data_IF_985256738301
#
_entry.id   IF_985256738301
#
_cell.length_a   1.000
_cell.length_b   1.000
_cell.length_c   1.000
_cell.angle_alpha   90.00
_cell.angle_beta   90.00
_cell.angle_gamma   90.00
#
_symmetry.space_group_name_H-M   'P 1'
#
loop_
_entity.id
_entity.type
_entity.pdbx_description
1 polymer ?
#
# COMPACT_ATOMS: atom_id res chain seq x y z
N UNK A 1 23.80 -6.97 -16.62
CA UNK A 1 23.07 -7.91 -17.72
C UNK A 1 21.41 -7.37 -18.12
N UNK A 2 21.25 -7.37 -19.36
CA UNK A 2 19.70 -6.65 -19.47
C UNK A 2 18.45 -7.62 -18.89
N UNK A 3 18.04 -7.33 -18.39
CA UNK A 3 16.76 -8.19 -18.11
C UNK A 3 15.88 -8.69 -19.08
N UNK A 4 15.60 -9.29 -19.64
CA UNK A 4 14.58 -9.79 -20.95
C UNK A 4 13.32 -10.08 -19.95
N UNK A 5 12.70 -10.41 -18.94
CA UNK A 5 11.94 -10.54 -18.33
C UNK A 5 10.51 -9.27 -18.04
N UNK A 6 9.70 -9.33 -18.35
CA UNK A 6 8.82 -8.43 -19.04
C UNK A 6 8.12 -8.30 -17.69
N UNK A 7 7.64 -7.16 -16.52
CA UNK A 7 6.86 -7.36 -15.77
C UNK A 7 5.50 -6.14 -16.08
N UNK A 8 4.49 -6.64 -15.73
CA UNK A 8 3.64 -6.07 -16.16
C UNK A 8 3.41 -5.06 -14.06
N UNK A 9 2.86 -3.84 -14.01
CA UNK A 9 2.23 -3.01 -13.05
C UNK A 9 1.22 -2.61 -13.43
N UNK A 10 0.02 -3.08 -12.32
CA UNK A 10 -0.92 -2.24 -12.26
C UNK A 10 -1.50 -0.93 -11.93
N UNK A 11 -1.63 -0.34 -12.41
CA UNK A 11 -1.76 0.89 -11.54
C UNK A 11 -1.18 2.08 -11.74
N UNK A 12 -0.08 2.06 -12.82
CA UNK A 12 0.81 2.80 -12.99
C UNK A 12 0.71 4.55 -12.28
N UNK A 13 -0.82 4.92 -12.27
CA UNK A 13 -0.73 6.19 -11.87
C UNK A 13 -0.53 6.71 -10.14
N UNK A 14 -0.51 5.49 -9.26
CA UNK A 14 -0.61 5.35 -8.00
C UNK A 14 0.46 5.42 -7.60
N UNK A 15 0.89 5.50 -6.06
CA UNK A 15 2.01 5.95 -5.68
C UNK A 15 2.80 4.78 -5.45
N UNK A 16 2.43 3.55 -4.99
CA UNK A 16 3.52 2.36 -5.01
C UNK A 16 4.11 2.08 -6.05
N UNK A 17 2.44 2.23 -7.46
CA UNK A 17 2.86 1.56 -8.32
C UNK A 17 3.82 2.29 -9.54
N UNK A 18 3.88 3.53 -9.06
CA UNK A 18 5.13 4.38 -9.49
C UNK A 18 6.29 4.29 -9.33
N UNK A 19 6.87 3.83 -7.57
CA UNK A 19 7.58 3.35 -6.80
C UNK A 19 8.35 1.85 -7.97
N UNK A 20 6.99 0.76 -8.18
CA UNK A 20 7.20 -0.36 -8.60
C UNK A 20 8.15 -0.36 -9.88
N UNK A 21 7.07 0.92 -10.65
CA UNK A 21 7.88 0.86 -12.09
C UNK A 21 9.94 1.57 -12.69
N UNK A 22 9.54 2.58 -11.31
CA UNK A 22 11.07 3.35 -11.24
C UNK A 22 11.69 2.79 -10.77
N UNK A 23 11.89 1.60 -10.00
CA UNK A 23 12.80 0.63 -9.30
C UNK A 23 12.87 -0.79 -10.13
N UNK A 24 12.13 -1.30 -11.17
CA UNK A 24 12.11 -1.97 -11.87
C UNK A 24 13.01 -1.48 -13.23
N UNK A 25 12.70 -0.15 -13.41
CA UNK A 25 13.65 0.18 -14.69
C UNK A 25 14.96 0.76 -14.69
N UNK A 26 15.04 1.17 -13.50
CA UNK A 26 16.20 1.06 -12.80
C UNK A 26 17.11 -0.44 -13.01
N UNK A 27 16.52 -0.97 -12.46
CA UNK A 27 17.31 -2.52 -12.53
C UNK A 27 17.11 -2.96 -14.15
N UNK A 28 16.56 -2.52 -15.10
CA UNK A 28 16.56 -2.72 -16.30
C UNK A 28 15.99 -3.54 -16.91
N UNK A 29 14.97 -3.89 -16.32
CA UNK A 29 13.29 -4.83 -16.50
C UNK A 29 12.79 -3.66 -17.70
N UNK A 30 12.03 -4.62 -18.39
CA UNK A 30 11.06 -3.94 -19.50
C UNK A 30 9.95 -4.15 -18.77
N UNK A 31 9.07 -3.07 -19.21
CA UNK A 31 8.08 -2.69 -18.13
C UNK A 31 6.81 -2.55 -18.41
N UNK A 32 5.51 -3.56 -18.33
CA UNK A 32 4.23 -2.86 -19.14
C UNK A 32 3.45 -2.25 -18.11
N UNK A 33 2.47 -1.15 -18.21
CA UNK A 33 1.93 -0.78 -17.17
C UNK A 33 0.37 -0.21 -17.85
N UNK A 34 -0.57 -0.56 -16.44
CA UNK A 34 -1.75 -0.35 -17.24
C UNK A 34 -2.15 0.87 -16.38
N UNK A 35 -3.23 1.93 -17.08
CA UNK A 35 -3.81 2.96 -16.93
C UNK A 35 -4.76 2.60 -17.36
N UNK A 36 -6.21 3.32 -16.46
CA UNK A 36 -8.06 3.24 -16.51
C UNK A 36 -8.16 4.46 -17.98
N UNK A 37 -7.28 4.88 -18.48
CA UNK A 37 -6.76 5.65 -19.19
C UNK A 37 -5.66 6.33 -19.87
N UNK A 38 -5.72 6.34 -21.30
CA UNK A 38 -4.35 6.70 -22.03
C UNK A 38 -3.85 7.53 -22.16
N UNK A 39 -4.64 8.84 -21.35
CA UNK A 39 -4.77 10.23 -21.52
C UNK A 39 -3.72 10.47 -20.31
N UNK A 40 -3.76 9.41 -19.49
CA UNK A 40 -2.48 9.49 -18.32
C UNK A 40 -1.35 9.40 -18.33
N UNK A 41 -0.80 8.67 -19.37
CA UNK A 41 0.47 8.21 -19.60
C UNK A 41 1.71 9.57 -19.45
N UNK A 42 1.44 10.63 -20.10
CA UNK A 42 2.00 11.72 -19.43
C UNK A 42 2.22 11.96 -18.02
N UNK A 43 1.17 11.35 -17.43
CA UNK A 43 1.71 12.15 -15.55
C UNK A 43 2.42 10.91 -14.98
N UNK A 44 2.52 9.87 -15.85
CA UNK A 44 3.79 8.57 -15.43
C UNK A 44 5.11 8.80 -15.71
N UNK A 45 5.24 9.26 -17.21
CA UNK A 45 6.49 9.84 -17.66
C UNK A 45 7.01 10.74 -16.92
N UNK A 46 6.17 11.99 -16.52
CA UNK A 46 6.83 13.28 -15.97
C UNK A 46 7.29 12.68 -14.33
N UNK A 47 6.32 12.23 -13.71
CA UNK A 47 7.05 11.40 -12.40
C UNK A 47 8.05 10.85 -12.54
N UNK A 48 8.37 9.87 -13.75
CA UNK A 48 9.49 8.98 -13.84
C UNK A 48 10.83 9.70 -14.31
N UNK A 49 10.67 11.03 -15.25
CA UNK A 49 11.66 11.96 -15.57
C UNK A 49 11.55 12.81 -13.95
N UNK A 50 10.93 13.52 -13.51
CA UNK A 50 11.79 14.09 -12.11
C UNK A 50 12.31 13.32 -11.18
N UNK A 51 11.98 12.05 -11.24
CA UNK A 51 12.95 10.91 -10.75
C UNK A 51 14.65 10.75 -10.96
N UNK A 52 14.83 10.97 -12.36
CA UNK A 52 15.94 10.71 -12.95
C UNK A 52 15.85 9.87 -14.26
N UNK A 53 14.21 9.02 -14.82
CA UNK A 53 14.35 7.86 -15.69
C UNK A 53 14.48 9.05 -16.71
N UNK A 54 15.79 9.01 -18.21
CA UNK A 54 15.59 9.48 -19.29
C UNK A 54 15.11 8.82 -20.24
N UNK A 55 15.43 7.52 -20.32
CA UNK A 55 14.80 6.55 -21.45
C UNK A 55 14.06 5.64 -20.92
N UNK A 56 12.78 5.90 -21.91
CA UNK A 56 11.05 4.81 -21.92
C UNK A 56 11.02 3.94 -22.96
N UNK A 57 11.93 3.55 -23.57
CA UNK A 57 12.10 2.45 -24.69
C UNK A 57 11.49 1.05 -23.78
N UNK A 58 12.00 0.99 -22.75
CA UNK A 58 11.58 -0.10 -21.47
C UNK A 58 10.31 -0.14 -21.43
N UNK A 59 9.41 1.06 -21.30
CA UNK A 59 8.09 1.35 -20.60
C UNK A 59 6.80 1.28 -21.60
N UNK A 60 6.40 0.55 -21.88
CA UNK A 60 5.20 0.50 -22.50
C UNK A 60 3.40 0.22 -21.69
N UNK A 61 2.24 1.15 -22.50
CA UNK A 61 1.07 1.42 -21.97
C UNK A 61 0.14 0.91 -22.05
N UNK A 62 -0.73 0.32 -21.30
CA UNK A 62 -2.11 -0.28 -22.28
C UNK A 62 -3.54 0.27 -21.20
N UNK A 63 -4.25 0.46 -21.83
CA UNK A 63 -5.53 0.80 -21.23
C UNK A 63 -6.28 -0.27 -20.57
N UNK A 64 -6.66 -0.57 -18.97
CA UNK A 64 -7.02 -1.47 -18.23
C UNK A 64 -7.98 -1.49 -17.29
N UNK A 65 -9.06 -1.70 -16.53
CA UNK A 65 -9.90 -1.37 -15.52
C UNK A 65 -9.67 -2.40 -14.99
N UNK A 66 -9.71 -2.28 -13.42
CA UNK A 66 -10.34 -3.50 -12.40
C UNK A 66 -11.88 -4.25 -12.80
N UNK A 67 -12.35 -2.88 -12.92
CA UNK A 67 -14.33 -2.79 -13.09
C UNK A 67 -14.75 -3.62 -14.46
N UNK A 68 -13.21 -3.71 -15.45
CA UNK A 68 -13.89 -4.11 -16.51
C UNK A 68 -13.26 -5.69 -17.27
N UNK A 69 -13.55 -6.22 -18.09
CA UNK A 69 -12.94 -7.74 -18.15
C UNK A 69 -12.33 -7.01 -19.17
N UNK A 70 -12.27 -6.24 -19.95
CA UNK A 70 -11.66 -6.07 -21.47
C UNK A 70 -9.73 -5.27 -21.06
N UNK A 71 -9.37 -6.00 -22.04
CA UNK A 71 -7.58 -5.65 -22.42
C UNK A 71 -7.18 -6.12 -21.55
N UNK A 72 -7.20 -7.23 -20.31
CA UNK A 72 -6.58 -7.88 -19.64
C UNK A 72 -5.69 -8.94 -19.85
N UNK A 73 -6.24 -9.68 -20.84
CA UNK A 73 -5.61 -10.92 -22.04
C UNK A 73 -4.31 -10.00 -22.59
N UNK A 74 -4.44 -8.69 -23.20
CA UNK A 74 -3.29 -8.22 -24.13
C UNK A 74 -2.47 -7.76 -22.95
N UNK A 75 -3.11 -7.67 -22.21
CA UNK A 75 -1.71 -6.75 -20.89
C UNK A 75 -0.83 -7.62 -20.27
N UNK A 76 -1.43 -8.63 -19.85
CA UNK A 76 -0.57 -10.00 -19.98
C UNK A 76 -0.04 -10.77 -20.58
N UNK A 77 -0.02 -10.08 -22.18
CA UNK A 77 0.88 -11.01 -22.83
C UNK A 77 2.13 -10.86 -22.82
N UNK A 78 2.95 -11.95 -23.23
CA UNK A 78 4.70 -11.80 -23.03
C UNK A 78 5.03 -11.33 -22.03
N UNK A 79 4.35 -11.50 -20.54
CA UNK A 79 4.39 -10.92 -19.01
C UNK A 79 5.26 -11.92 -18.78
N UNK A 80 6.00 -12.36 -17.59
CA UNK A 80 6.40 -13.36 -16.87
C UNK A 80 6.30 -13.20 -15.87
N UNK A 81 5.91 -12.14 -15.21
CA UNK A 81 5.46 -11.64 -13.99
C UNK A 81 4.86 -10.28 -13.78
N UNK A 82 3.63 -10.44 -12.68
CA UNK A 82 2.91 -8.96 -12.81
C UNK A 82 2.88 -8.37 -11.31
N UNK A 83 3.15 -7.59 -11.35
CA UNK A 83 2.71 -6.91 -9.79
C UNK A 83 1.26 -6.39 -9.98
N UNK A 84 0.67 -6.61 -9.18
CA UNK A 84 -0.60 -6.54 -8.85
C UNK A 84 -0.77 -5.38 -7.88
N UNK A 85 -0.26 -4.00 -8.12
CA UNK A 85 -0.65 -2.78 -7.14
C UNK A 85 -1.86 -2.18 -7.22
N UNK A 86 -2.63 -2.04 -8.32
CA UNK A 86 -4.08 -1.49 -8.32
C UNK A 86 -5.13 -2.42 -7.28
N UNK A 87 -5.42 -0.83 -6.69
CA UNK A 87 -7.06 -1.55 -5.73
C UNK A 87 -7.92 0.04 -6.56
N UNK A 88 -8.93 -1.29 -6.55
CA UNK A 88 -10.37 0.30 -6.48
C UNK A 88 -10.24 0.94 -5.47
N UNK A 89 -10.26 2.35 -5.52
CA UNK A 89 -10.25 2.98 -4.24
C UNK A 89 -11.29 4.16 -4.62
N UNK A 90 -12.20 4.35 -3.58
CA UNK A 90 -13.21 5.47 -3.67
C UNK A 90 -13.07 6.82 -2.99
N UNK A 91 -13.19 7.65 -3.14
CA UNK A 91 -12.91 8.94 -1.78
C UNK A 91 -13.47 9.14 -0.83
N UNK A 92 -15.04 8.60 -1.03
CA UNK A 92 -15.37 8.75 0.40
C UNK A 92 -16.09 6.77 0.99
N UNK A 93 -16.05 6.99 1.41
CA UNK A 93 -16.82 5.71 2.39
C UNK A 93 -18.78 5.54 2.16
N UNK A 94 -18.75 4.73 1.04
CA UNK A 94 -19.74 3.94 0.34
C UNK A 94 -20.90 3.53 1.15
N UNK A 95 -22.31 3.77 1.60
CA UNK A 95 -23.36 3.95 1.92
C UNK A 95 -23.66 1.84 1.97
N UNK A 96 -23.23 1.44 1.33
CA UNK A 96 -23.39 0.29 1.20
C UNK A 96 -21.99 -0.25 0.67
N UNK A 97 -21.07 -1.05 1.92
CA UNK A 97 -19.81 -1.59 1.88
C UNK A 97 -19.67 -2.58 0.75
N UNK A 98 -20.47 -3.32 0.31
CA UNK A 98 -20.33 -4.25 -1.22
C UNK A 98 -19.77 -3.32 -2.41
N UNK A 99 -20.08 -1.94 -2.44
CA UNK A 99 -19.78 -1.04 -3.54
C UNK A 99 -18.46 -0.88 -3.52
N UNK A 100 -17.32 -1.34 -2.26
CA UNK A 100 -15.85 -1.27 -2.33
C UNK A 100 -15.54 -3.11 -2.25
N UNK A 101 -16.40 -3.79 -1.44
CA UNK A 101 -16.05 -5.18 -1.67
C UNK A 101 -15.71 -5.61 -3.12
N UNK A 102 -16.70 -5.50 -3.27
CA UNK A 102 -17.03 -6.84 -4.33
C UNK A 102 -15.65 -6.26 -6.29
N UNK A 103 -16.22 -4.93 -6.45
CA UNK A 103 -14.95 -4.24 -7.15
C UNK A 103 -13.32 -5.09 -7.06
N UNK A 104 -12.93 -4.69 -5.50
CA UNK A 104 -11.50 -5.04 -5.13
C UNK A 104 -11.75 -7.05 -5.40
N UNK A 105 -12.46 -7.81 -4.88
CA UNK A 105 -12.98 -9.17 -4.90
C UNK A 105 -12.33 -9.86 -7.01
N UNK A 106 -13.11 -8.93 -7.31
CA UNK A 106 -13.81 -9.00 -8.79
C UNK A 106 -12.38 -9.00 -9.30
N UNK A 107 -11.66 -7.93 -9.19
CA UNK A 107 -11.19 -7.04 -9.91
C UNK A 107 -9.61 -8.15 -9.62
N UNK A 108 -9.00 -8.71 -8.41
CA UNK A 108 -8.01 -9.64 -7.79
C UNK A 108 -8.31 -10.53 -9.14
N UNK A 109 -9.44 -11.21 -8.74
CA UNK A 109 -10.08 -12.30 -9.61
C UNK A 109 -9.85 -12.87 -11.31
N UNK A 110 -9.95 -11.42 -11.98
CA UNK A 110 -9.61 -10.87 -12.97
C UNK A 110 -8.44 -11.02 -13.55
N UNK A 111 -7.65 -10.42 -12.64
CA UNK A 111 -6.24 -10.28 -12.58
C UNK A 111 -5.29 -11.55 -13.14
N UNK A 112 -5.58 -11.96 -11.55
CA UNK A 112 -5.41 -13.69 -11.86
C UNK A 112 -5.63 -14.67 -12.79
N UNK A 113 -7.07 -14.17 -13.20
CA UNK A 113 -7.46 -15.22 -14.40
C UNK A 113 -6.19 -14.88 -15.72
N UNK A 114 -6.23 -13.67 -15.98
CA UNK A 114 -5.54 -13.23 -17.20
C UNK A 114 -4.17 -13.79 -17.00
N UNK A 115 -3.41 -13.31 -16.17
CA UNK A 115 -2.14 -13.79 -15.85
C UNK A 115 -2.12 -15.36 -15.86
N UNK A 116 -2.79 -16.44 -14.97
CA UNK A 116 -3.08 -17.59 -15.02
C UNK A 116 -3.03 -18.26 -16.93
N UNK A 117 -4.19 -17.46 -17.83
CA UNK A 117 -4.06 -17.66 -19.10
C UNK A 117 -3.14 -17.50 -19.82
N UNK A 118 -2.19 -16.75 -19.38
CA UNK A 118 -1.42 -15.58 -20.67
C UNK A 118 -0.10 -16.56 -20.05
N UNK A 119 0.17 -17.81 -18.81
CA UNK A 119 1.80 -18.62 -18.77
C UNK A 119 2.59 -17.31 -17.78
N UNK A 120 1.80 -16.79 -17.13
CA UNK A 120 2.79 -15.99 -15.96
C UNK A 120 2.89 -16.29 -15.00
N UNK A 121 4.53 -16.92 -14.37
CA UNK A 121 5.07 -17.37 -13.67
C UNK A 121 4.10 -16.89 -12.17
N UNK A 122 4.33 -15.65 -12.05
CA UNK A 122 4.28 -15.17 -10.50
C UNK A 122 3.66 -13.82 -10.59
N UNK A 123 2.54 -13.65 -9.92
CA UNK A 123 1.82 -12.54 -9.76
C UNK A 123 2.24 -12.13 -8.29
N UNK A 124 2.45 -10.63 -8.26
CA UNK A 124 3.09 -10.05 -6.49
C UNK A 124 1.73 -9.18 -6.22
N UNK A 125 1.22 -9.36 -5.45
CA UNK A 125 0.18 -8.37 -5.04
C UNK A 125 -0.17 -7.65 -3.50
N UNK A 126 -0.16 -6.29 -3.78
CA UNK A 126 -0.31 -5.43 -3.01
C UNK A 126 -1.29 -5.30 -1.69
N UNK A 127 -1.69 -6.47 -1.09
CA UNK A 127 -2.62 -6.48 -0.18
C UNK A 127 -2.35 -5.47 1.07
N UNK A 128 -2.40 -5.41 2.36
CA UNK A 128 -2.83 -4.69 3.58
C UNK A 128 -2.35 -5.17 4.63
N UNK A 129 -1.59 -4.87 5.77
CA UNK A 129 -1.52 -5.33 7.20
C UNK A 129 -3.39 -5.51 7.65
N UNK A 130 -4.22 -4.43 7.13
CA UNK A 130 -5.03 -4.80 7.65
C UNK A 130 -6.22 -6.26 7.25
N UNK A 131 -5.46 -6.88 6.32
CA UNK A 131 -5.94 -8.47 5.60
C UNK A 131 -5.31 -9.39 7.00
N UNK A 132 -4.25 -8.86 7.92
CA UNK A 132 -3.10 -9.78 8.64
C UNK A 132 -3.58 -9.49 10.24
N UNK A 133 -4.00 -8.25 10.65
CA UNK A 133 -3.47 -8.15 12.32
C UNK A 133 -4.79 -7.30 12.63
N UNK A 134 -5.56 -7.00 12.02
CA UNK A 134 -6.89 -5.85 12.52
C UNK A 134 -7.41 -6.77 13.57
N UNK A 135 -7.58 -8.02 13.45
CA UNK A 135 -7.98 -9.01 14.76
C UNK A 135 -7.57 -9.41 16.11
N UNK A 136 -5.90 -9.02 16.14
CA UNK A 136 -5.45 -9.58 16.92
C UNK A 136 -4.92 -8.09 17.92
N UNK A 137 -5.81 -7.92 19.24
CA UNK A 137 -5.95 -7.14 20.22
C UNK A 137 -4.95 -7.25 21.55
N UNK A 138 -4.61 -8.79 21.23
CA UNK A 138 -3.19 -9.07 22.74
C UNK A 138 -1.77 -8.72 22.21
N UNK A 139 -1.41 -7.54 23.48
CA UNK A 139 -0.23 -6.97 23.55
C UNK A 139 0.86 -7.83 23.75
N UNK A 140 0.26 -9.04 24.29
CA UNK A 140 1.54 -10.20 24.84
C UNK A 140 2.16 -10.84 23.29
N UNK A 141 1.82 -11.27 22.22
CA UNK A 141 1.60 -12.01 21.46
C UNK A 141 2.42 -10.75 20.01
N UNK A 142 3.05 -11.28 19.18
CA UNK A 142 3.18 -10.79 18.51
C UNK A 142 2.51 -10.95 17.12
N UNK A 143 2.06 -10.45 16.04
CA UNK A 143 1.17 -10.33 14.63
C UNK A 143 2.35 -10.85 13.69
N UNK A 144 2.34 -12.01 13.00
CA UNK A 144 3.16 -12.74 11.52
C UNK A 144 2.05 -12.52 10.42
N UNK A 145 2.72 -13.15 9.17
CA UNK A 145 1.92 -13.53 8.20
C UNK A 145 1.13 -14.73 8.34
N UNK A 146 1.00 -15.32 9.44
CA UNK A 146 0.28 -16.57 9.76
C UNK A 146 -1.61 -15.98 10.27
N UNK A 147 -1.25 -14.47 11.00
CA UNK A 147 -2.31 -14.56 11.69
C UNK A 147 -3.39 -13.82 10.21
N UNK A 148 -4.33 -13.95 10.64
CA UNK A 148 -5.92 -13.14 9.57
C UNK A 148 -6.46 -12.20 9.89
N UNK A 149 -7.18 -11.19 9.78
CA UNK A 149 -8.20 -10.71 10.08
C UNK A 149 -9.40 -11.05 9.62
N UNK A 150 -10.46 -10.91 10.56
CA UNK A 150 -11.95 -11.81 10.43
C UNK A 150 -12.63 -10.64 9.78
N UNK A 151 -13.23 -10.98 8.35
CA UNK A 151 -13.59 -9.63 7.74
C UNK A 151 -14.73 -9.23 8.62
N UNK A 152 -15.71 -10.29 9.77
CA UNK A 152 -16.68 -9.37 10.47
C UNK A 152 -16.56 -8.87 11.96
N UNK A 153 -15.17 -8.71 11.93
CA UNK A 153 -14.41 -7.89 12.99
C UNK A 153 -15.38 -6.41 13.33
N UNK A 154 -15.47 -6.34 14.24
CA UNK A 154 -16.71 -5.56 14.66
C UNK A 154 -15.84 -3.85 14.33
N UNK A 155 -15.60 -2.81 13.44
CA UNK A 155 -15.11 -1.69 13.75
C UNK A 155 -14.41 -1.79 12.42
N UNK A 156 -14.23 -2.64 11.93
CA UNK A 156 -13.77 -2.63 10.10
C UNK A 156 -14.82 -1.93 9.65
N UNK A 157 -13.71 -0.95 8.75
CA UNK A 157 -14.33 -0.34 7.86
C UNK A 157 -14.71 -1.11 6.23
N UNK A 158 -15.22 -0.32 5.09
CA UNK A 158 -15.54 -1.36 4.59
C UNK A 158 -14.04 -1.13 3.33
N UNK A 159 -13.44 -0.57 3.81
CA UNK A 159 -12.02 -0.88 2.65
C UNK A 159 -10.99 -1.85 3.61
N UNK A 160 -10.90 -2.20 4.65
CA UNK A 160 -10.57 -3.00 5.39
C UNK A 160 -10.71 -4.10 4.63
N UNK A 161 -12.32 -4.53 5.08
CA UNK A 161 -12.97 -5.55 4.74
C UNK A 161 -12.61 -6.16 3.50
N UNK A 162 -12.65 -5.00 2.40
CA UNK A 162 -12.55 -5.71 1.39
C UNK A 162 -11.16 -5.99 0.96
N UNK A 163 -10.47 -5.47 1.80
CA UNK A 163 -8.63 -6.61 1.39
C UNK A 163 -8.54 -7.26 2.41
N UNK A 164 -9.40 -7.92 3.41
CA UNK A 164 -9.05 -8.99 3.59
C UNK A 164 -9.73 -10.12 2.63
N UNK A 165 -10.91 -9.60 1.88
CA UNK A 165 -11.79 -10.98 1.32
C UNK A 165 -11.20 -10.85 -0.38
N UNK A 166 -10.54 -9.59 -0.66
CA UNK A 166 -9.86 -9.70 -1.96
C UNK A 166 -8.42 -10.67 -1.59
N UNK A 167 -7.72 -10.93 -0.40
CA UNK A 167 -6.88 -11.30 -0.12
C UNK A 167 -6.69 -12.59 -0.28
N UNK A 168 -7.87 -12.92 0.35
CA UNK A 168 -8.35 -14.04 0.82
C UNK A 168 -9.38 -15.27 -0.60
N UNK A 169 -9.71 -14.59 -1.41
CA UNK A 169 -10.10 -14.74 -2.73
C UNK A 169 -8.54 -15.24 -3.83
N UNK A 170 -7.53 -14.39 -3.75
CA UNK A 170 -7.03 -14.65 -4.28
C UNK A 170 -6.13 -15.90 -4.28
N UNK A 171 -5.88 -16.12 -2.71
CA UNK A 171 -5.29 -17.38 -2.32
C UNK A 171 -6.33 -18.59 -2.38
N UNK A 172 -7.49 -18.33 -2.28
CA UNK A 172 -8.59 -19.42 -2.33
C UNK A 172 -8.50 -20.07 -4.32
N UNK A 173 -8.31 -18.72 -4.98
CA UNK A 173 -8.09 -18.66 -6.72
C UNK A 173 -7.07 -20.08 -7.36
N UNK A 174 -5.75 -19.49 -6.38
CA UNK A 174 -4.44 -20.04 -6.66
C UNK A 174 -4.76 -21.83 -6.30
N UNK A 175 -5.41 -21.89 -5.24
CA UNK A 175 -5.62 -23.23 -4.69
C UNK A 175 -6.22 -24.16 -5.65
N UNK A 176 -7.18 -23.73 -5.99
CA UNK A 176 -8.46 -24.36 -6.37
C UNK A 176 -8.16 -24.04 -8.15
N UNK A 177 -7.67 -23.08 -8.70
CA UNK A 177 -7.85 -22.82 -10.39
C UNK A 177 -5.86 -22.05 -10.77
N UNK A 178 -5.41 -22.34 -9.74
CA UNK A 178 -4.46 -21.51 -10.56
C UNK A 178 -3.39 -21.93 -11.35
N UNK A 179 -3.26 -23.17 -11.41
CA UNK A 179 -2.64 -23.95 -12.28
C UNK A 179 -0.79 -23.74 -12.01
N UNK A 180 -0.46 -23.67 -12.72
CA UNK A 180 0.79 -23.32 -12.12
C UNK A 180 1.13 -21.84 -11.89
N UNK A 181 0.47 -20.69 -11.86
CA UNK A 181 0.37 -19.38 -12.00
C UNK A 181 0.65 -19.53 -9.73
N UNK A 182 1.79 -18.90 -9.83
CA UNK A 182 2.39 -18.71 -8.47
C UNK A 182 2.01 -17.23 -7.76
N UNK A 183 1.02 -17.52 -6.35
CA UNK A 183 1.00 -16.08 -5.53
C UNK A 183 2.20 -15.50 -4.32
N UNK A 184 2.24 -14.46 -4.53
CA UNK A 184 2.83 -13.87 -3.31
C UNK A 184 1.77 -12.63 -2.60
N UNK A 185 2.05 -12.54 -1.53
CA UNK A 185 1.22 -10.73 -1.27
C UNK A 185 2.27 -10.66 -0.11
N UNK A 186 2.32 -8.95 -0.31
CA UNK A 186 2.77 -7.94 0.30
C UNK A 186 1.61 -6.93 1.19
N UNK A 187 1.85 -6.96 2.22
CA UNK A 187 0.83 -6.53 2.99
C UNK A 187 1.50 -5.36 3.78
N UNK A 188 1.65 -4.25 3.62
CA UNK A 188 2.02 -2.99 3.92
C UNK A 188 1.56 -2.74 4.87
N UNK A 189 1.80 -2.02 6.41
CA UNK A 189 1.27 -0.87 7.01
C UNK A 189 1.40 0.71 6.66
N UNK A 190 1.06 1.16 7.22
CA UNK A 190 0.85 2.96 6.86
C UNK A 190 1.97 2.98 6.30
N UNK A 191 1.69 3.14 4.65
CA UNK A 191 3.20 4.03 3.47
C UNK A 191 3.79 5.44 3.78
N UNK A 192 4.91 6.19 4.17
CA UNK A 192 5.37 6.68 4.28
C UNK A 192 6.17 6.61 3.26
N UNK A 193 7.06 8.48 3.34
CA UNK A 193 8.16 8.43 2.28
C UNK A 193 7.95 9.23 1.22
N UNK A 194 8.92 9.80 0.75
CA UNK A 194 8.71 10.90 -0.66
C UNK A 194 7.96 10.33 -2.18
N UNK A 195 7.12 11.35 -2.05
CA UNK A 195 5.80 11.11 -3.38
C UNK A 195 6.50 11.55 -4.87
N UNK A 196 6.62 10.69 -5.80
CA UNK A 196 7.13 11.33 -6.88
C UNK A 196 6.16 12.05 -7.58
N UNK A 197 4.64 12.43 -6.98
CA UNK A 197 3.63 13.30 -7.45
C UNK A 197 2.55 13.39 -6.58
N UNK A 198 1.29 14.58 -7.25
CA UNK A 198 0.18 14.45 -6.30
C UNK A 198 -0.53 13.27 -6.63
N UNK A 199 0.10 12.06 -5.59
CA UNK A 199 -0.60 11.20 -5.56
C UNK A 199 -1.63 11.47 -4.32
N UNK A 200 -2.58 10.60 -4.29
CA UNK A 200 -3.54 10.92 -3.27
C UNK A 200 -2.86 9.12 -2.29
N UNK A 201 -2.47 9.53 -0.96
CA UNK A 201 -2.38 8.34 0.13
C UNK A 201 -3.18 8.63 1.18
N UNK A 202 -4.11 7.60 1.54
CA UNK A 202 -4.48 7.64 3.10
C UNK A 202 -3.52 7.45 4.07
N UNK A 203 -2.19 7.41 4.36
CA UNK A 203 -0.65 7.58 5.28
C UNK A 203 -0.45 9.28 5.28
N UNK A 204 -0.55 9.66 3.92
CA UNK A 204 -0.04 11.00 3.41
C UNK A 204 -1.41 12.09 4.18
N UNK A 205 -2.83 11.25 3.88
CA UNK A 205 -3.60 12.10 4.54
C UNK A 205 -3.95 12.58 6.12
N UNK A 206 -3.05 11.63 6.87
CA UNK A 206 -2.71 11.97 8.55
C UNK A 206 -1.88 12.89 8.70
N UNK A 207 -0.77 12.94 7.74
CA UNK A 207 0.06 14.01 7.51
C UNK A 207 -0.82 15.35 7.58
N UNK A 208 -1.23 15.16 6.47
CA UNK A 208 -2.06 17.04 6.00
C UNK A 208 -2.96 17.00 7.00
N UNK A 209 -4.09 16.30 7.77
CA UNK A 209 -4.83 16.45 8.68
C UNK A 209 -4.05 17.15 9.83
N UNK A 210 -2.72 16.94 10.60
CA UNK A 210 -1.65 17.81 11.67
C UNK A 210 -1.34 18.86 10.94
N UNK A 211 -0.84 18.48 9.43
CA UNK A 211 -0.14 20.19 9.24
C UNK A 211 -1.60 20.88 8.56
N UNK A 212 -2.50 21.13 8.64
CA UNK A 212 -3.17 22.09 7.74
C UNK A 212 -4.19 22.71 9.15
N UNK A 213 -4.14 21.98 10.25
CA UNK A 213 -4.59 22.62 11.80
C UNK A 213 -6.66 21.75 11.74
N UNK A 214 -6.85 20.94 10.58
CA UNK A 214 -8.31 20.56 10.76
C UNK A 214 -8.42 19.22 12.37
N UNK A 215 -7.07 19.03 12.57
CA UNK A 215 -6.84 18.10 14.19
C UNK A 215 -6.97 19.36 15.50
N UNK A 216 -7.52 19.26 16.30
CA UNK A 216 -7.28 20.19 17.14
C UNK A 216 -6.30 19.49 18.78
N UNK A 217 -6.65 17.85 18.41
CA UNK A 217 -6.21 17.32 19.43
C UNK A 217 -5.77 16.07 18.82
N UNK A 218 -4.38 15.53 19.19
CA UNK A 218 -3.59 14.02 18.80
C UNK A 218 -4.27 12.97 19.85
N UNK A 219 -5.14 12.18 18.71
CA UNK A 219 -5.21 10.92 19.26
C UNK A 219 -4.34 10.24 19.65
N UNK A 220 -3.97 9.33 21.05
CA UNK A 220 -2.79 8.20 21.07
C UNK A 220 -2.61 7.03 20.29
N UNK A 221 -3.40 6.94 19.33
CA UNK A 221 -2.84 6.09 17.90
C UNK A 221 -1.77 5.33 17.68
N UNK A 222 -1.30 4.36 17.84
CA UNK A 222 0.06 3.76 17.71
C UNK A 222 -0.05 3.13 16.21
N UNK A 223 0.84 3.64 15.21
CA UNK A 223 1.11 3.29 14.07
C UNK A 223 2.47 2.22 13.62
N UNK A 224 2.35 1.32 13.18
CA UNK A 224 3.19 0.91 12.51
C UNK A 224 3.58 1.14 10.77
N UNK A 225 4.65 1.57 10.98
CA UNK A 225 4.91 2.53 9.47
C UNK A 225 6.28 1.96 8.47
N UNK A 226 5.72 1.75 7.25
CA UNK A 226 7.28 1.96 6.32
C UNK A 226 7.50 2.77 5.11
N UNK A 227 8.75 2.70 4.94
CA UNK A 227 8.76 3.94 3.52
C UNK A 227 8.31 3.28 2.17
N UNK A 228 7.99 4.04 1.32
CA UNK A 228 6.90 3.84 -0.23
C UNK A 228 8.48 3.04 -0.89
N UNK A 229 9.50 3.37 -1.01
CA UNK A 229 10.68 2.76 -1.53
C UNK A 229 11.29 0.94 -1.18
N UNK A 230 10.92 0.95 0.31
CA UNK A 230 10.90 -0.12 0.88
C UNK A 230 9.92 -1.08 0.51
N UNK A 231 8.44 -0.60 0.26
CA UNK A 231 7.36 -1.55 -0.38
C UNK A 231 7.68 -1.30 -2.16
N UNK A 232 8.14 -0.76 -2.66
CA UNK A 232 8.63 -1.47 -4.21
C UNK A 232 9.61 -1.78 -4.07
N UNK A 233 10.36 -2.04 -3.31
CA UNK A 233 11.85 -3.38 -3.08
C UNK A 233 11.25 -4.81 -2.69
N UNK A 234 10.42 -4.51 -2.22
CA UNK A 234 9.66 -6.22 -1.50
C UNK A 234 9.09 -6.65 -2.81
N UNK A 235 8.75 -5.83 -3.55
CA UNK A 235 7.67 -6.28 -4.97
C UNK A 235 8.49 -6.85 -5.74
N UNK A 236 9.44 -6.02 -5.78
CA UNK A 236 10.79 -6.44 -6.67
C UNK A 236 11.48 -7.55 -6.36
N UNK A 237 11.83 -7.77 -4.76
CA UNK A 237 12.76 -9.02 -4.45
C UNK A 237 11.59 -10.51 -4.29
N UNK A 238 10.32 -10.00 -4.34
CA UNK A 238 9.20 -11.30 -4.05
C UNK A 238 9.35 -11.95 -5.66
N UNK A 239 9.46 -10.64 -7.11
CA UNK A 239 8.78 -11.47 -7.85
C UNK A 239 10.56 -12.77 -8.22
N UNK A 240 11.63 -12.69 -7.67
CA UNK A 240 12.57 -13.19 -8.47
C UNK A 240 13.20 -14.39 -7.04
N UNK A 241 13.19 -14.30 -5.91
CA UNK A 241 12.93 -14.94 -4.72
C UNK A 241 12.20 -16.48 -4.87
N UNK A 242 12.98 -17.35 -5.13
CA UNK A 242 12.30 -18.97 -5.33
C UNK A 242 11.72 -18.92 -3.64
N UNK A 243 12.04 -18.57 -2.99
CA UNK A 243 11.23 -19.35 -1.49
C UNK A 243 10.15 -18.22 -0.86
N UNK A 244 9.83 -17.24 -2.18
CA UNK A 244 8.87 -16.15 -2.11
C UNK A 244 7.33 -16.91 -2.63
N UNK A 245 7.87 -18.29 -3.57
CA UNK A 245 5.86 -18.66 -3.70
C UNK A 245 5.35 -18.82 -2.38
N UNK A 246 3.99 -18.90 -2.89
CA UNK A 246 2.88 -19.38 -1.77
C UNK A 246 2.86 -18.25 -0.43
N UNK A 247 3.98 -17.37 -0.39
CA UNK A 247 4.16 -16.83 0.90
C UNK A 247 3.51 -15.34 0.77
N UNK A 248 3.08 -14.73 2.28
CA UNK A 248 2.49 -13.40 2.47
C UNK A 248 3.92 -13.21 3.22
N UNK A 249 3.94 -11.63 2.90
CA UNK A 249 5.10 -10.61 3.60
C UNK A 249 4.59 -9.42 4.58
N UNK A 250 4.34 -9.57 5.49
CA UNK A 250 4.47 -7.72 6.28
C UNK A 250 5.27 -7.10 6.05
N UNK A 251 4.97 -5.48 5.65
CA UNK A 251 6.02 -4.86 5.17
C UNK A 251 5.59 -3.72 5.64
N UNK A 252 6.71 -3.97 7.04
CA UNK A 252 7.08 -2.86 8.14
C UNK A 252 8.23 -2.52 8.17
N UNK A 253 8.81 -1.02 8.55
CA UNK A 253 9.88 -0.76 9.13
C UNK A 253 10.21 -1.57 10.63
N UNK A 254 11.10 -1.38 11.33
CA UNK A 254 11.42 -1.90 12.70
C UNK A 254 10.44 -0.60 13.51
N UNK A 255 10.03 -1.39 14.54
CA UNK A 255 9.43 -0.51 16.16
C UNK A 255 8.04 0.06 15.23
N UNK A 256 7.30 1.18 15.81
CA UNK A 256 6.25 1.64 16.38
C UNK A 256 6.26 3.38 16.58
N UNK A 257 5.45 4.07 15.99
CA UNK A 257 5.44 5.48 16.03
C UNK A 257 3.72 5.81 16.38
N UNK A 258 3.80 6.86 17.95
CA UNK A 258 2.45 7.14 17.50
C UNK A 258 1.71 8.64 17.36
N UNK A 259 1.08 8.74 16.51
CA UNK A 259 0.27 10.30 16.36
C UNK A 259 0.87 11.48 17.17
N UNK A 260 0.91 11.11 18.69
CA UNK A 260 1.67 12.54 19.41
C UNK A 260 3.09 12.76 19.42
N UNK A 261 3.63 11.56 19.23
CA UNK A 261 4.96 11.65 18.48
C UNK A 261 5.33 12.04 17.38
N UNK A 262 4.05 11.03 15.89
CA UNK A 262 4.56 11.96 14.73
C UNK A 262 4.15 13.74 15.02
N UNK A 263 3.65 14.28 15.93
CA UNK A 263 3.06 15.38 15.64
C UNK A 263 4.25 16.05 16.71
N UNK A 264 5.12 16.19 17.15
CA UNK A 264 6.18 16.20 17.95
C UNK A 264 7.18 16.21 16.89
N UNK A 265 7.72 15.06 16.01
CA UNK A 265 8.62 14.94 15.15
C UNK A 265 8.27 16.30 14.62
N UNK A 266 6.99 16.42 13.32
CA UNK A 266 7.26 17.84 13.32
C UNK A 266 7.09 18.72 13.16
N UNK A 267 6.64 19.19 14.62
CA UNK A 267 7.05 20.71 15.15
C UNK A 267 8.65 20.73 15.36
N UNK A 268 9.29 19.77 15.93
CA UNK A 268 10.86 20.07 15.81
C UNK A 268 11.64 19.97 14.50
N UNK A 269 11.49 19.19 13.88
CA UNK A 269 11.74 18.98 12.04
C UNK A 269 11.32 19.94 11.40
N UNK A 270 9.98 20.31 10.93
CA UNK A 270 9.79 20.91 9.64
C UNK A 270 9.08 22.18 10.31
N UNK A 271 9.49 23.33 11.31
CA UNK A 271 8.90 24.37 11.79
C UNK A 271 8.29 25.22 10.80
N UNK A 272 8.60 25.12 9.57
CA UNK A 272 8.10 26.27 8.60
C UNK A 272 6.95 25.88 8.02
N UNK A 273 6.16 24.43 8.21
CA UNK A 273 4.97 24.24 7.94
C UNK A 273 4.34 23.33 8.84
N UNK A 274 4.43 23.43 10.62
CA UNK A 274 4.08 22.68 11.63
C UNK A 274 3.27 23.52 12.60
N UNK A 275 3.42 24.88 12.02
CA UNK A 275 2.80 25.75 12.73
C UNK A 275 1.32 25.32 13.77
N UNK A 276 0.43 25.16 12.64
CA UNK A 276 -0.77 24.20 13.03
C UNK A 276 -0.85 23.16 13.29
N UNK A 277 0.00 22.13 13.69
CA UNK A 277 0.26 21.06 14.44
C UNK A 277 -0.05 21.02 15.74
N UNK A 278 -0.85 20.37 16.20
CA UNK A 278 -1.43 20.44 17.61
C UNK A 278 -0.81 19.44 18.63
N UNK A 279 -0.32 20.19 20.00
CA UNK A 279 0.25 19.71 20.74
C UNK A 279 -0.52 18.72 21.67
N UNK A 280 -1.25 19.13 21.85
CA UNK A 280 -2.43 18.31 23.10
C UNK A 280 -2.90 16.89 22.67
N UNK A 281 -2.54 15.87 23.40
CA UNK A 281 -3.19 14.77 22.90
C UNK A 281 -4.43 14.77 23.68
N UNK A 282 -4.77 13.95 22.60
CA UNK A 282 -6.49 13.82 23.26
C UNK A 282 -6.45 12.55 23.82
N UNK A 283 -7.63 12.76 25.20
CA UNK A 283 -7.58 11.10 26.44
C UNK A 283 -8.43 10.23 25.31
N UNK A 284 -8.16 9.00 25.48
CA UNK A 284 -8.90 7.60 24.95
C UNK A 284 -9.59 7.67 25.77
N UNK A 285 -10.17 7.86 26.77
CA UNK A 285 -11.33 8.16 27.21
C UNK A 285 -12.51 9.09 26.60
N UNK A 286 -12.09 10.17 26.28
CA UNK A 286 -12.51 11.35 25.17
C UNK A 286 -13.10 10.73 23.72
N UNK A 287 -12.08 10.07 23.46
CA UNK A 287 -12.12 9.42 22.15
C UNK A 287 -13.08 8.62 22.10
N UNK A 288 -13.48 7.63 23.39
CA UNK A 288 -14.70 6.97 23.42
C UNK A 288 -15.83 7.00 23.58
N UNK A 289 -15.94 8.37 24.42
CA UNK A 289 -17.59 8.67 23.94
C UNK A 289 -17.53 9.73 22.78
N UNK A 290 -16.63 10.39 21.71
CA UNK A 290 -16.71 10.67 20.36
C UNK A 290 -17.14 9.68 19.40
N UNK A 291 -16.97 8.44 19.73
CA UNK A 291 -17.16 7.46 18.89
C UNK A 291 -18.40 6.78 19.18
N UNK A 292 -19.14 7.16 19.92
CA UNK A 292 -21.12 6.83 20.40
C UNK A 292 -21.55 7.88 19.10
N UNK A 293 -21.25 8.70 18.56
CA UNK A 293 -21.72 9.82 17.57
C UNK A 293 -20.73 10.23 16.42
N UNK A 294 -19.56 9.94 16.25
CA UNK A 294 -18.71 10.65 15.44
C UNK A 294 -17.96 9.02 14.47
N UNK A 295 -18.29 8.46 13.56
CA UNK A 295 -17.74 7.31 12.73
C UNK A 295 -16.02 7.87 12.58
N UNK A 296 -15.59 9.19 12.31
CA UNK A 296 -14.10 8.94 11.82
C UNK A 296 -13.66 8.59 13.84
N UNK A 297 -14.34 8.98 14.49
CA UNK A 297 -14.32 8.69 16.24
C UNK A 297 -14.18 7.02 16.39
N UNK A 298 -15.10 6.69 15.76
CA UNK A 298 -15.27 4.97 15.79
C UNK A 298 -13.83 4.30 15.51
N UNK A 299 -13.54 4.98 14.08
CA UNK A 299 -12.88 4.73 13.37
C UNK A 299 -10.89 4.40 14.67
N UNK A 300 -11.07 5.61 14.95
CA UNK A 300 -10.07 5.97 15.63
C UNK A 300 -9.55 4.73 17.09
N UNK A 301 -10.97 4.93 17.84
CA UNK A 301 -11.54 4.07 19.13
C UNK A 301 -10.53 2.75 18.24
N UNK A 302 -10.95 2.25 17.18
CA UNK A 302 -10.79 0.50 16.67
C UNK A 302 -9.23 0.68 16.71
N UNK A 303 -8.81 1.90 15.83
CA UNK A 303 -7.18 1.46 15.68
C UNK A 303 -6.41 1.56 16.58
N UNK A 304 -7.12 2.31 17.96
CA UNK A 304 -6.18 2.10 19.43
C UNK A 304 -6.10 0.52 19.68
N UNK A 305 -6.95 -0.39 19.81
CA UNK A 305 -6.93 -1.73 20.55
C UNK A 305 -6.11 -2.60 19.71
N UNK A 306 -5.68 -2.37 18.06
CA UNK A 306 -4.77 -3.11 17.36
C UNK A 306 -3.59 -3.37 17.81
N UNK A 307 -3.23 -4.71 17.88
CA UNK A 307 -1.80 -4.72 18.58
C UNK A 307 -1.08 -4.31 17.50
N UNK A 308 0.22 -3.87 17.84
CA UNK A 308 1.48 -3.31 16.78
C UNK A 308 2.53 -3.86 17.47
N UNK A 309 2.84 -4.91 17.86
CA UNK A 309 3.94 -5.72 17.87
C UNK A 309 3.70 -7.02 16.50
N UNK A 310 4.13 -6.48 16.10
CA UNK A 310 4.57 -6.78 14.37
C UNK A 310 5.50 -7.07 14.12
N UNK A 311 5.82 -8.46 12.91
CA UNK A 311 6.88 -9.27 12.91
C UNK A 311 7.00 -8.64 11.34
N UNK A 312 8.14 -8.37 11.08
CA UNK A 312 8.64 -8.12 9.92
C UNK A 312 9.50 -9.44 9.20
N UNK A 313 10.10 -10.52 10.39
CA UNK A 313 11.72 -11.58 10.48
C UNK A 313 11.12 -12.18 8.72
N UNK A 314 10.08 -12.30 8.31
CA UNK A 314 10.05 -13.41 7.32
C UNK A 314 10.19 -12.89 5.97
N UNK A 315 9.94 -11.21 6.13
CA UNK A 315 10.65 -10.66 4.74
C UNK A 315 12.01 -10.31 4.67
N UNK A 316 12.29 -10.06 6.17
CA UNK A 316 13.88 -10.37 6.26
C UNK A 316 14.57 -11.46 5.90
N UNK A 317 14.52 -12.48 6.41
CA UNK A 317 15.17 -13.80 6.26
C UNK A 317 14.64 -14.47 4.72
N UNK A 318 13.69 -14.13 4.37
CA UNK A 318 13.03 -14.97 2.79
C UNK A 318 13.48 -14.10 1.74
N UNK A 319 13.26 -13.02 2.24
CA UNK A 319 13.28 -11.72 0.79
C UNK A 319 14.67 -11.11 0.75
N UNK A 320 15.76 -11.15 2.11
CA UNK A 320 16.70 -10.63 1.98
C UNK A 320 16.89 -9.01 2.13
N UNK A 321 15.79 -8.77 2.74
CA UNK A 321 15.58 -6.84 2.71
C UNK A 321 15.84 -6.56 4.19
N UNK A 322 16.30 -5.28 4.19
CA UNK A 322 16.94 -4.14 5.04
C UNK A 322 15.53 -3.36 5.38
N UNK A 323 14.77 -2.24 5.93
CA UNK A 323 14.52 -1.56 6.07
C UNK A 323 15.40 -0.25 5.46
N UNK A 324 15.28 0.72 4.71
CA UNK A 324 16.04 1.50 3.84
C UNK A 324 15.48 2.85 5.01
N UNK A 325 14.95 3.34 5.62
CA UNK A 325 14.29 3.90 6.75
C UNK A 325 13.92 4.11 7.98
N UNK A 326 14.19 4.28 8.92
CA UNK A 326 12.73 4.37 10.13
C UNK A 326 11.69 4.61 10.03
N UNK A 327 11.12 4.79 11.12
CA UNK A 327 9.42 5.93 10.85
C UNK A 327 9.87 6.88 11.06
N UNK A 328 10.45 7.44 11.51
CA UNK A 328 10.60 8.99 11.76
C UNK A 328 11.28 9.57 10.12
N UNK A 329 12.47 8.83 9.33
CA UNK A 329 12.44 9.63 8.29
C UNK A 329 12.05 9.30 7.01
N UNK A 330 11.01 7.90 7.14
CA UNK A 330 9.96 8.12 5.85
C UNK A 330 9.08 8.86 6.13
N UNK A 331 8.60 9.48 7.42
CA UNK A 331 7.68 10.37 7.89
C UNK A 331 8.11 11.74 7.41
N UNK A 332 9.40 12.37 7.50
CA UNK A 332 9.85 13.48 7.26
C UNK A 332 10.18 13.36 5.68
N UNK A 333 10.81 13.01 4.78
CA UNK A 333 10.56 12.56 3.41
C UNK A 333 8.89 12.54 3.16
N UNK A 334 8.33 12.36 3.66
CA UNK A 334 6.47 12.64 3.52
C UNK A 334 6.28 13.91 2.86
N UNK A 335 6.76 14.73 4.14
CA UNK A 335 6.47 16.15 4.37
C UNK A 335 7.08 17.07 3.18
N UNK A 336 8.64 16.61 3.51
CA UNK A 336 9.20 17.50 2.42
C UNK A 336 9.18 17.23 1.14
N UNK A 337 8.83 16.26 0.56
CA UNK A 337 7.96 15.68 -0.94
C UNK A 337 6.75 16.85 -0.72
N UNK A 338 5.54 16.72 0.30
CA UNK A 338 4.79 17.49 0.35
C UNK A 338 4.43 18.88 -0.14
N UNK A 339 5.62 19.66 1.02
CA UNK A 339 6.55 21.11 0.67
C UNK A 339 6.73 21.39 -0.57
N UNK A 340 7.80 20.31 -1.32
CA UNK A 340 8.51 20.29 -2.52
C UNK A 340 7.21 20.64 -3.99
N UNK A 341 6.08 19.82 -3.51
CA UNK A 341 4.91 19.37 -4.50
C UNK A 341 3.88 20.23 -4.46
N UNK A 342 4.25 21.58 -3.12
CA UNK A 342 2.93 22.35 -2.97
C UNK A 342 1.72 21.92 -2.17
N UNK A 343 2.05 20.70 -1.61
CA UNK A 343 0.64 20.14 -0.98
C UNK A 343 0.27 20.95 0.26
N UNK A 344 1.09 20.82 0.93
CA UNK A 344 1.62 21.71 2.54
C UNK A 344 2.57 23.38 2.08
N UNK A 345 1.46 24.02 2.94
CA UNK A 345 2.64 25.60 2.83
C UNK A 345 3.58 26.16 4.05
#
# INVERSE_FOLDING_TARGET
MENSEMVLVTGGTGAVGGYCILQLLQNGYPVRTTLRSLNKKNDVTSMLKTSGITAFDKLSFIEADLTKEDNWDEAMKGCNYVLHVASPTHSESPKDENQMIRPAVDGVLRVLKAARNAGVKRVVMTSSFGAVGFSNKDSNTETTEADWTDPNEKGLSAYEKSKVLAERAAWDFIEKEGGSLELVTINPVAIFGPSLGLNKSPSLGILKFLLDGSMKAVPNIPLNAIDIRDVADLHIRAITTPNAKGQRFIASADGKISMPEIARLLKNKVPGVSAKVPVKTLPDWVLSIAALFNPQAKQAAFLLKINRRVSNAKAKKILGWTPIANNEQGILASVQSMIQLGIVK
#
